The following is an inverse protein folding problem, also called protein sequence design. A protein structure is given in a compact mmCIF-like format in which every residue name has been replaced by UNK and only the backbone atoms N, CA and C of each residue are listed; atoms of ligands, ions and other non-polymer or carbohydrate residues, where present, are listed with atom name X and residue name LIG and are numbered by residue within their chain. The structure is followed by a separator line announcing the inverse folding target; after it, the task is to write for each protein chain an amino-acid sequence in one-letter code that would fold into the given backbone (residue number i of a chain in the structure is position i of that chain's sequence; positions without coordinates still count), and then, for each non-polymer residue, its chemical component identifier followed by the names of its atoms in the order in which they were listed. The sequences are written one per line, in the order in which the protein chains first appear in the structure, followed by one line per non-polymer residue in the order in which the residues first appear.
data_IF_342163882081
#
_entry.id   IF_342163882081
#
_cell.length_a   1.000
_cell.length_b   1.000
_cell.length_c   1.000
_cell.angle_alpha   90.00
_cell.angle_beta   90.00
_cell.angle_gamma   90.00
#
_symmetry.space_group_name_H-M   'P 1'
#
loop_
_entity.id
_entity.type
_entity.pdbx_description
1 polymer ?
#
# COMPACT_ATOMS: atom_id res chain seq x y z
N UNK A 1 -6.75 24.73 -0.60
CA UNK A 1 -6.27 24.17 0.94
C UNK A 1 -4.95 23.79 1.02
N UNK A 2 -4.41 23.31 1.80
CA UNK A 2 -2.93 23.33 2.24
C UNK A 2 -2.13 22.11 0.82
N UNK A 3 -2.92 21.65 0.18
CA UNK A 3 -2.59 20.66 -1.07
C UNK A 3 -2.14 21.79 -2.57
N UNK A 4 -2.44 22.92 -2.31
CA UNK A 4 -2.34 24.01 -3.05
C UNK A 4 -0.60 24.86 -2.97
N UNK A 5 -0.05 24.21 -1.24
CA UNK A 5 1.56 24.98 -1.09
C UNK A 5 2.45 23.55 -1.07
N UNK A 6 1.98 22.43 -0.30
CA UNK A 6 2.39 21.51 0.21
C UNK A 6 2.12 20.00 -0.79
N UNK A 7 2.83 19.74 -1.45
CA UNK A 7 2.62 18.81 -2.49
C UNK A 7 1.64 17.39 -1.68
N UNK A 8 2.39 16.86 -0.48
CA UNK A 8 2.04 15.92 0.19
C UNK A 8 1.92 16.34 1.58
N UNK A 9 0.67 15.88 2.45
CA UNK A 9 1.23 15.82 3.60
C UNK A 9 0.67 14.66 4.65
N UNK A 10 1.29 14.64 5.83
CA UNK A 10 2.19 13.49 7.38
C UNK A 10 0.20 13.11 7.32
N UNK A 11 0.09 11.89 6.60
CA UNK A 11 -1.25 11.36 6.63
C UNK A 11 -2.33 10.71 8.03
N UNK A 12 -1.35 10.20 8.68
CA UNK A 12 -1.38 10.17 10.35
C UNK A 12 -0.22 10.26 10.76
N UNK A 13 -0.34 10.26 12.33
CA UNK A 13 0.69 9.50 13.43
C UNK A 13 0.52 8.15 13.68
N UNK A 14 -0.56 7.31 13.21
CA UNK A 14 -1.09 6.46 13.28
C UNK A 14 -0.03 5.48 11.97
N UNK A 15 0.63 5.02 12.53
CA UNK A 15 1.65 3.53 11.28
C UNK A 15 0.96 2.49 11.40
N UNK A 16 0.71 2.14 12.08
CA UNK A 16 0.05 0.60 12.10
C UNK A 16 -0.38 0.49 10.54
N UNK A 17 -0.10 -0.74 10.28
CA UNK A 17 -0.25 -1.51 8.77
C UNK A 17 -1.67 -1.15 8.82
N UNK A 18 -2.13 -1.97 9.47
CA UNK A 18 -3.71 -2.28 9.87
C UNK A 18 -4.75 -1.19 9.41
N UNK A 19 -4.25 -0.33 10.55
CA UNK A 19 -5.00 0.91 11.03
C UNK A 19 -4.91 2.05 9.76
N UNK A 20 -3.67 1.94 9.09
CA UNK A 20 -2.93 2.85 7.89
C UNK A 20 -4.09 2.25 7.00
N UNK A 21 -4.34 1.15 6.58
CA UNK A 21 -5.43 0.47 5.43
C UNK A 21 -7.04 1.30 5.54
N UNK A 22 -7.35 1.45 6.48
CA UNK A 22 -8.49 2.17 6.73
C UNK A 22 -8.33 3.62 6.40
N UNK A 23 -7.01 4.53 7.36
CA UNK A 23 -7.28 5.55 7.15
C UNK A 23 -6.78 6.47 5.68
N UNK A 24 -5.64 5.39 5.06
CA UNK A 24 -5.42 5.82 3.30
C UNK A 24 -6.80 5.27 2.62
N UNK A 25 -7.28 4.51 3.18
CA UNK A 25 -8.93 4.42 2.30
C UNK A 25 -9.77 5.71 2.00
N UNK A 26 -9.85 5.78 3.58
CA UNK A 26 -11.22 7.20 3.72
C UNK A 26 -10.33 8.29 2.63
N UNK A 27 -9.31 8.71 3.39
CA UNK A 27 -8.45 9.65 2.64
C UNK A 27 -8.36 9.95 0.70
N UNK A 28 -8.21 8.23 0.44
CA UNK A 28 -8.80 8.60 -1.23
C UNK A 28 -9.86 8.98 -1.50
N UNK A 29 -10.75 9.12 -1.03
CA UNK A 29 -12.10 9.43 -1.31
C UNK A 29 -12.03 10.57 -1.92
N UNK A 30 -11.06 11.65 -1.65
CA UNK A 30 -10.63 12.81 -2.29
C UNK A 30 -9.20 13.02 -2.30
N UNK A 31 -8.37 12.63 -1.61
CA UNK A 31 -7.18 13.15 -2.05
C UNK A 31 -6.14 12.12 -2.39
N UNK A 32 -5.49 12.52 -3.83
CA UNK A 32 -4.65 11.02 -4.55
C UNK A 32 -3.61 10.50 -3.40
N UNK A 33 -3.39 9.45 -3.59
CA UNK A 33 -2.01 8.95 -3.30
C UNK A 33 -0.60 9.68 -3.10
N UNK A 34 -0.38 10.33 -4.06
CA UNK A 34 0.42 11.23 -3.95
C UNK A 34 0.76 12.55 -2.31
N UNK A 35 -0.65 11.94 -2.50
CA UNK A 35 -0.11 13.76 -1.24
C UNK A 35 -0.65 12.79 0.04
N UNK A 36 -0.56 11.31 0.09
CA UNK A 36 -0.61 10.74 1.02
C UNK A 36 0.93 10.27 1.95
N UNK A 37 1.16 11.63 2.51
CA UNK A 37 2.87 10.88 3.70
C UNK A 37 2.58 9.78 4.25
N UNK A 38 3.16 8.45 3.78
CA UNK A 38 3.35 7.25 4.31
C UNK A 38 4.19 6.39 4.69
N UNK A 39 4.76 6.11 6.00
CA UNK A 39 6.13 5.44 6.11
C UNK A 39 6.51 3.86 6.70
N UNK A 40 7.08 3.33 6.78
CA UNK A 40 7.15 1.97 7.36
C UNK A 40 7.60 2.11 8.81
N UNK A 41 7.19 2.15 9.99
CA UNK A 41 8.05 2.35 10.61
C UNK A 41 8.44 0.63 12.06
N UNK A 42 8.42 1.26 12.95
CA UNK A 42 9.13 -0.16 13.59
C UNK A 42 7.95 -1.08 14.32
N UNK A 43 8.20 -1.77 14.80
CA UNK A 43 7.02 -2.85 15.55
C UNK A 43 7.66 -3.57 17.08
N UNK A 44 6.86 -3.91 18.49
CA UNK A 44 5.11 -3.42 18.37
C UNK A 44 5.19 -1.96 17.79
N UNK A 45 3.98 -1.54 17.36
CA UNK A 45 3.45 -0.43 17.08
C UNK A 45 3.41 1.05 18.12
N UNK A 46 4.01 1.58 17.82
CA UNK A 46 4.03 3.01 18.81
C UNK A 46 2.98 2.97 19.44
N UNK A 47 1.68 3.70 18.79
CA UNK A 47 0.34 3.93 18.68
C UNK A 47 -0.36 2.75 19.39
N UNK A 48 -0.38 1.61 18.98
CA UNK A 48 -1.57 0.61 19.22
C UNK A 48 -0.94 -0.69 19.85
N UNK A 49 0.71 -1.34 19.99
CA UNK A 49 0.72 -2.09 19.99
C UNK A 49 1.20 -3.42 19.31
N UNK A 50 0.50 -3.15 17.95
CA UNK A 50 0.54 -4.53 17.09
C UNK A 50 1.67 -4.52 16.38
N UNK A 51 1.96 -6.06 16.32
CA UNK A 51 2.68 -6.66 15.14
C UNK A 51 2.75 -6.71 14.29
N UNK A 52 3.19 -6.63 13.41
CA UNK A 52 2.96 -6.48 11.39
C UNK A 52 4.37 -7.11 11.04
N UNK A 53 4.39 -7.96 10.09
CA UNK A 53 5.60 -8.25 8.93
C UNK A 53 6.14 -7.08 8.41
N UNK A 54 7.05 -6.76 8.09
CA UNK A 54 8.25 -6.05 7.39
C UNK A 54 7.81 -5.81 6.02
N UNK A 55 6.98 -6.96 5.33
CA UNK A 55 6.37 -6.57 4.08
C UNK A 55 5.10 -5.95 4.09
N UNK A 56 4.36 -6.23 4.88
CA UNK A 56 3.49 -5.47 5.34
C UNK A 56 3.16 -4.80 5.64
N UNK A 57 3.77 -3.77 5.99
CA UNK A 57 4.38 -2.31 6.25
C UNK A 57 4.97 -1.77 5.34
N UNK A 58 5.83 -2.35 4.44
CA UNK A 58 6.15 -1.77 2.87
C UNK A 58 4.82 -1.59 2.25
N UNK A 59 4.00 -2.74 1.90
CA UNK A 59 2.54 -2.75 0.89
C UNK A 59 2.22 -1.61 1.51
N UNK A 60 1.77 -1.11 2.35
CA UNK A 60 0.65 -0.68 3.13
C UNK A 60 1.28 1.30 3.12
N UNK A 61 2.66 1.27 3.06
CA UNK A 61 3.02 2.24 2.70
C UNK A 61 3.61 2.78 1.59
N UNK A 62 3.51 2.35 0.72
CA UNK A 62 3.60 2.40 -0.47
C UNK A 62 2.67 2.35 -1.13
N UNK A 63 1.11 2.91 -0.59
CA UNK A 63 0.16 3.10 -0.96
C UNK A 63 0.21 5.10 -0.57
N UNK A 64 1.27 5.44 -0.90
CA UNK A 64 1.49 6.86 -0.24
C UNK A 64 2.36 7.59 -0.95
N UNK A 65 3.14 8.28 -0.40
CA UNK A 65 4.47 9.07 -0.35
C UNK A 65 5.93 7.75 -0.10
N UNK A 66 5.86 6.77 0.61
CA UNK A 66 6.44 6.02 1.01
C UNK A 66 7.53 6.66 1.74
N UNK A 67 8.21 6.07 2.49
CA UNK A 67 9.17 6.24 3.45
C UNK A 67 9.64 5.57 4.81
N UNK A 68 10.45 6.30 5.66
CA UNK A 68 10.95 5.10 6.77
C UNK A 68 11.24 6.08 7.92
N UNK A 69 10.38 5.43 9.07
CA UNK A 69 10.51 6.05 10.70
C UNK A 69 10.89 5.01 11.76
N UNK A 70 11.84 4.56 11.59
CA UNK A 70 12.32 3.77 12.27
C UNK A 70 14.15 3.96 12.48
N UNK A 71 14.90 3.15 13.75
CA UNK A 71 16.08 3.00 13.44
C UNK A 71 16.78 1.97 12.95
N UNK A 72 17.48 2.30 11.73
CA UNK A 72 17.74 0.60 10.91
C UNK A 72 18.87 0.37 11.33
N UNK A 73 19.68 0.86 12.38
CA UNK A 73 21.17 0.33 13.42
C UNK A 73 20.27 -1.08 14.14
N UNK A 74 19.36 -0.80 14.87
CA UNK A 74 18.23 -1.72 15.05
C UNK A 74 18.02 -2.78 14.78
N UNK A 75 17.73 -2.97 13.08
CA UNK A 75 17.11 -3.85 12.40
C UNK A 75 18.29 -5.27 11.82
N UNK A 76 17.66 -6.66 11.95
CA UNK A 76 18.37 -7.33 11.64
C UNK A 76 19.03 -7.13 9.75
N UNK A 77 19.90 -8.11 9.45
CA UNK A 77 20.27 -7.88 7.94
C UNK A 77 18.90 -8.34 7.39
N UNK A 78 18.13 -9.68 7.04
CA UNK A 78 17.35 -9.82 7.07
C UNK A 78 15.59 -8.82 6.46
N UNK A 79 16.22 -7.50 7.36
CA UNK A 79 15.14 -6.45 7.24
C UNK A 79 15.92 -5.12 6.62
N UNK A 80 16.42 -4.77 7.04
CA UNK A 80 17.86 -4.09 6.17
C UNK A 80 17.79 -4.66 4.80
N UNK A 81 17.77 -6.06 4.36
CA UNK A 81 17.53 -6.76 2.71
C UNK A 81 16.16 -5.96 2.36
N UNK A 82 15.48 -6.02 2.72
CA UNK A 82 13.73 -6.47 2.56
C UNK A 82 13.50 -4.47 2.89
N UNK A 83 14.77 -3.52 3.25
CA UNK A 83 14.34 -2.46 2.68
C UNK A 83 15.30 -2.07 1.48
N UNK A 84 16.00 -2.77 1.02
CA UNK A 84 16.88 -2.33 -0.19
C UNK A 84 15.82 -2.82 -1.46
N UNK A 85 15.02 -3.92 -1.19
CA UNK A 85 14.25 -4.55 -2.14
C UNK A 85 13.06 -3.09 -2.00
N UNK A 86 12.38 -3.01 -0.96
CA UNK A 86 11.01 -1.94 -0.69
C UNK A 86 11.42 -0.83 -1.70
N UNK A 87 12.49 -0.16 -1.05
CA UNK A 87 13.35 0.75 -2.03
C UNK A 87 12.95 1.03 -3.96
N UNK A 88 13.57 -0.61 -4.27
CA UNK A 88 13.73 -0.86 -5.57
C UNK A 88 12.11 -0.99 -6.05
N UNK A 89 11.61 -1.63 -5.72
CA UNK A 89 9.89 -2.13 -5.74
C UNK A 89 9.26 -0.38 -5.85
N UNK A 90 9.57 -0.06 -4.98
CA UNK A 90 8.46 1.45 -4.92
C UNK A 90 9.42 2.23 -5.63
N UNK A 91 10.33 2.75 -6.00
CA UNK A 91 11.38 3.41 -7.32
C UNK A 91 10.97 2.58 -8.74
N UNK A 92 10.57 1.29 -8.85
CA UNK A 92 10.08 0.94 -9.86
C UNK A 92 8.40 1.37 -10.54
N UNK A 93 7.49 1.31 -9.60
CA UNK A 93 6.68 1.54 -9.75
C UNK A 93 6.17 3.19 -9.36
N UNK A 94 6.93 4.09 -9.07
CA UNK A 94 6.59 5.30 -8.13
C UNK A 94 5.56 6.14 -9.21
N UNK A 95 6.22 6.25 -10.57
CA UNK A 95 4.70 6.92 -11.62
C UNK A 95 3.79 6.17 -11.43
N UNK A 96 4.04 5.38 -11.65
CA UNK A 96 2.23 4.47 -11.18
C UNK A 96 1.52 4.48 -10.66
N UNK A 97 2.31 4.39 -9.14
CA UNK A 97 1.54 4.98 -7.73
C UNK A 97 1.22 6.40 -7.85
N UNK A 98 1.75 7.33 -8.32
CA UNK A 98 2.09 8.55 -7.74
C UNK A 98 0.72 9.07 -8.58
N UNK A 99 0.70 8.80 -10.28
CA UNK A 99 0.40 9.49 -11.57
C UNK A 99 -0.96 8.60 -11.97
N UNK A 100 -0.93 7.37 -11.47
CA UNK A 100 -1.80 6.34 -12.09
C UNK A 100 -3.09 6.39 -11.56
N UNK A 101 -4.38 5.79 -12.14
CA UNK A 101 -5.85 6.11 -12.14
C UNK A 101 -5.81 4.92 -10.88
N UNK A 102 -6.30 5.42 -9.30
CA UNK A 102 -6.73 5.02 -8.13
C UNK A 102 -8.17 4.32 -7.85
N UNK A 103 -8.18 2.72 -7.48
CA UNK A 103 -9.34 1.79 -7.53
C UNK A 103 -9.03 1.21 -6.06
N UNK A 104 -10.15 1.19 -5.67
CA UNK A 104 -10.54 0.61 -4.47
C UNK A 104 -11.39 -0.46 -4.85
N UNK A 105 -10.95 -1.72 -4.07
CA UNK A 105 -11.07 -2.94 -4.63
C UNK A 105 -11.61 -3.49 -3.69
N UNK A 106 -11.55 -2.97 -2.48
CA UNK A 106 -12.42 -3.58 -1.22
C UNK A 106 -12.58 -2.47 -0.41
N UNK A 107 -13.50 -2.96 0.51
CA UNK A 107 -13.67 -2.01 1.88
C UNK A 107 -13.58 -2.11 3.17
N UNK A 108 -11.97 -1.89 4.15
CA UNK A 108 -11.64 -2.34 4.80
C UNK A 108 -12.41 -2.19 6.75
N UNK A 109 -13.57 -2.05 6.05
CA UNK A 109 -14.43 -1.67 7.08
C UNK A 109 -15.59 -2.78 7.55
N UNK A 110 -15.45 -3.36 6.25
CA UNK A 110 -16.23 -4.72 6.24
C UNK A 110 -16.30 -5.91 5.50
N UNK A 111 -14.97 -6.15 5.02
CA UNK A 111 -14.14 -7.00 3.88
C UNK A 111 -13.26 -7.44 4.70
N UNK A 112 -12.45 -9.12 3.76
CA UNK A 112 -11.71 -9.41 4.98
C UNK A 112 -10.33 -8.85 4.28
N UNK A 113 -10.45 -8.46 3.57
CA UNK A 113 -8.95 -7.77 2.95
C UNK A 113 -9.35 -6.20 2.75
N UNK A 114 -8.11 -5.51 2.94
CA UNK A 114 -7.61 -4.17 2.56
C UNK A 114 -7.51 -4.27 1.02
N UNK A 115 -7.83 -4.24 0.05
CA UNK A 115 -7.57 -4.69 -1.64
C UNK A 115 -7.65 -3.05 -2.62
N UNK A 116 -6.83 -2.68 -3.04
CA UNK A 116 -6.55 -1.57 -4.18
C UNK A 116 -5.47 -1.53 -5.55
N UNK A 117 -5.69 -0.80 -6.19
CA UNK A 117 -5.00 -1.14 -7.62
C UNK A 117 -4.96 0.41 -7.77
N UNK A 118 -3.24 0.87 -8.53
CA UNK A 118 -3.07 2.13 -9.62
C UNK A 118 -2.74 1.49 -11.09
N UNK A 119 -3.66 1.76 -11.92
CA UNK A 119 -3.20 2.01 -13.79
C UNK A 119 -2.59 2.84 -14.26
N UNK A 120 -1.84 2.34 -15.25
CA UNK A 120 -1.37 3.49 -15.86
C UNK A 120 -2.92 4.29 -16.97
N UNK A 121 -2.40 4.79 -17.19
CA UNK A 121 -3.16 5.99 -18.04
C UNK A 121 -3.72 5.33 -19.70
N UNK A 122 -2.93 4.36 -20.05
CA UNK A 122 -3.10 3.33 -21.38
C UNK A 122 -3.27 2.19 -21.37
N UNK A 123 -4.03 1.67 -19.87
CA UNK A 123 -4.43 1.15 -19.15
C UNK A 123 -3.43 -0.44 -19.65
N UNK A 124 -2.32 -0.33 -19.75
CA UNK A 124 -1.17 -0.98 -20.14
C UNK A 124 -0.24 -1.68 -18.93
N UNK A 125 -0.34 -0.91 -17.87
CA UNK A 125 0.49 -1.44 -16.78
C UNK A 125 -0.72 -1.59 -15.15
N UNK A 126 -0.65 -2.00 -14.53
CA UNK A 126 -1.20 -2.09 -12.89
C UNK A 126 -0.31 -2.29 -11.89
N UNK A 127 -0.45 -1.96 -11.05
CA UNK A 127 0.23 -2.32 -9.69
C UNK A 127 -1.10 -2.75 -8.38
N UNK A 128 -1.31 -3.95 -8.32
CA UNK A 128 -2.19 -4.82 -7.41
C UNK A 128 -1.48 -4.76 -5.60
N UNK A 129 -2.31 -3.77 -4.96
CA UNK A 129 -2.03 -4.51 -3.22
C UNK A 129 -3.34 -4.96 -2.83
N UNK A 130 -2.55 -5.91 -2.06
CA UNK A 130 -3.40 -6.49 -1.32
C UNK A 130 -2.98 -6.58 0.29
N UNK A 131 -3.73 -6.51 1.54
CA UNK A 131 -3.40 -6.95 3.01
C UNK A 131 -4.39 -7.51 3.02
N UNK A 132 -4.37 -8.79 3.76
CA UNK A 132 -5.63 -9.64 4.63
C UNK A 132 -6.04 -8.95 6.21
N UNK A 133 -6.99 -8.56 6.32
CA UNK A 133 -7.13 -7.97 7.45
C UNK A 133 -7.60 -9.18 8.50
N UNK A 134 -8.31 -10.59 7.97
CA UNK A 134 -8.60 -11.35 9.20
C UNK A 134 -8.18 -12.94 8.77
N UNK A 135 -8.49 -13.78 9.72
CA UNK A 135 -7.73 -14.61 9.57
C UNK A 135 -7.82 -15.50 10.09
N UNK A 136 -8.69 -17.03 9.52
CA UNK A 136 -9.12 -17.83 10.70
C UNK A 136 -8.94 -19.83 9.92
N UNK A 137 -9.40 -20.50 10.62
CA UNK A 137 -8.68 -22.19 10.19
C UNK A 137 -9.74 -22.61 9.10
N UNK A 138 -9.22 -23.14 8.20
CA UNK A 138 -9.85 -24.13 6.85
C UNK A 138 -10.61 -22.61 6.38
N UNK A 139 -9.89 -21.72 6.06
CA UNK A 139 -10.32 -20.19 5.38
C UNK A 139 -10.81 -20.53 3.79
N UNK A 140 -11.95 -19.44 3.53
CA UNK A 140 -12.52 -19.64 2.31
C UNK A 140 -11.31 -19.24 1.35
N UNK A 141 -11.74 -19.98 0.02
CA UNK A 141 -10.45 -18.82 -1.35
C UNK A 141 -11.38 -17.39 -1.15
N UNK A 142 -10.46 -16.98 -1.11
CA UNK A 142 -11.09 -15.14 -1.43
C UNK A 142 -10.13 -14.33 -2.66
N UNK A 143 -10.77 -14.12 -3.59
CA UNK A 143 -10.39 -13.70 -4.98
C UNK A 143 -10.39 -11.77 -5.06
N UNK A 144 -9.70 -11.14 -5.59
CA UNK A 144 -9.46 -10.15 -5.51
C UNK A 144 -10.04 -9.57 -7.13
N UNK A 145 -10.95 -8.57 -7.64
CA UNK A 145 -11.80 -8.92 -8.66
C UNK A 145 -10.79 -6.95 -8.95
N UNK A 146 -10.59 -6.88 -9.93
CA UNK A 146 -9.73 -5.88 -10.64
C UNK A 146 -10.64 -4.88 -10.85
N UNK A 147 -10.17 -3.88 -11.51
CA UNK A 147 -10.75 -2.67 -12.00
C UNK A 147 -9.90 -2.08 -13.07
N UNK A 148 -10.46 -1.30 -13.71
CA UNK A 148 -10.16 -0.59 -14.69
C UNK A 148 -8.82 -0.73 -15.57
N UNK A 149 -9.25 -2.28 -15.68
CA UNK A 149 -8.51 -2.65 -17.15
C UNK A 149 -9.20 -2.85 -18.70
N UNK A 150 -8.45 -2.75 -19.49
CA UNK A 150 -9.43 -2.91 -21.25
C UNK A 150 -10.02 -4.32 -20.78
N UNK A 151 -10.87 -4.79 -21.52
CA UNK A 151 -11.76 -5.86 -21.32
C UNK A 151 -11.20 -7.01 -22.20
N UNK A 152 -10.58 -6.65 -23.43
CA UNK A 152 -10.44 -7.26 -24.65
C UNK A 152 -8.80 -7.29 -24.44
N UNK A 153 -7.90 -6.76 -23.70
CA UNK A 153 -6.54 -7.16 -23.60
C UNK A 153 -5.84 -8.42 -22.77
N UNK A 154 -4.31 -8.63 -23.20
CA UNK A 154 -4.27 -9.57 -22.57
C UNK A 154 -3.14 -8.65 -21.48
N UNK A 155 -3.63 -9.67 -19.80
CA UNK A 155 -2.04 -8.75 -19.29
C UNK A 155 -1.19 -10.13 -18.44
N UNK A 156 0.08 -10.09 -18.21
CA UNK A 156 0.85 -10.87 -17.73
C UNK A 156 1.03 -10.48 -16.56
N UNK A 157 0.84 -11.57 -15.40
CA UNK A 157 1.25 -11.37 -14.14
C UNK A 157 2.57 -11.44 -13.69
N UNK A 158 3.90 -10.42 -13.56
CA UNK A 158 4.83 -10.45 -13.23
C UNK A 158 6.08 -11.74 -12.62
N UNK A 159 5.28 -12.52 -11.75
CA UNK A 159 5.86 -13.39 -10.82
C UNK A 159 5.04 -14.87 -11.05
N UNK A 160 4.25 -14.77 -12.13
CA UNK A 160 3.66 -15.93 -12.10
C UNK A 160 3.41 -16.55 -13.76
N UNK A 161 3.59 -15.53 -14.19
CA UNK A 161 3.38 -15.66 -15.68
C UNK A 161 2.32 -15.97 -16.66
#
# INVERSE_FOLDING_TARGET
GMLYYSPQIWCSDNTDAINRTRIQYGTSFFYPVSAMGAHVSAVPNHQTGRVTSFHTRGVTAMAGTFGYELNPALLSEEEKQQIREQIKTYKKYETLINEGTYWRLSDPFTDEIAAWMSVSEQQDHALVSVVRLMAEANQATVYVRLRGLKPDAVYLEEQSG
#
